data_IF_098705046118
#
_entry.id   IF_098705046118
#
_cell.length_a   1.000
_cell.length_b   1.000
_cell.length_c   1.000
_cell.angle_alpha   90.00
_cell.angle_beta   90.00
_cell.angle_gamma   90.00
#
_symmetry.space_group_name_H-M   'P 1'
#
loop_
_entity.id
_entity.type
_entity.pdbx_description
1 polymer ?
#
# COMPACT_ATOMS: atom_id res chain seq x y z
N UNK A 1 6.89 20.28 -1.10
CA UNK A 1 7.47 19.70 0.75
C UNK A 1 6.97 18.04 0.35
N UNK A 2 7.88 17.68 0.49
CA UNK A 2 8.02 15.86 0.76
C UNK A 2 7.87 15.18 2.16
N UNK A 3 6.89 14.41 2.72
CA UNK A 3 6.77 13.84 3.70
C UNK A 3 6.62 12.26 4.05
N UNK A 4 7.18 11.58 4.84
CA UNK A 4 7.51 10.19 4.73
C UNK A 4 6.54 9.78 6.24
N UNK A 5 5.75 9.13 6.33
CA UNK A 5 4.85 8.87 7.04
C UNK A 5 4.26 6.77 6.85
N UNK A 6 3.86 6.33 8.05
CA UNK A 6 3.53 5.03 8.56
C UNK A 6 4.51 3.97 8.05
N UNK A 7 5.76 3.83 8.34
CA UNK A 7 7.17 3.56 8.51
C UNK A 7 7.88 3.53 7.41
N UNK A 8 7.34 4.85 5.99
CA UNK A 8 7.55 4.27 4.71
C UNK A 8 6.54 3.79 4.04
N UNK A 9 5.07 3.73 4.38
CA UNK A 9 4.49 3.12 3.39
C UNK A 9 3.68 4.27 2.75
N UNK A 10 3.35 5.40 2.88
CA UNK A 10 2.77 6.56 2.76
C UNK A 10 4.10 7.70 2.81
N UNK A 11 3.85 8.14 1.23
CA UNK A 11 4.57 9.31 1.09
C UNK A 11 3.99 10.79 0.39
N UNK A 12 3.76 11.74 1.61
CA UNK A 12 2.89 12.92 0.97
C UNK A 12 3.26 13.88 -0.01
N UNK A 13 3.31 14.49 -0.99
CA UNK A 13 3.56 15.66 -2.12
C UNK A 13 2.77 16.51 -1.64
N UNK A 14 3.91 17.95 -1.67
CA UNK A 14 2.61 19.22 -1.41
C UNK A 14 2.94 19.86 -2.04
N UNK A 15 2.43 20.48 -3.05
CA UNK A 15 2.83 22.11 -4.13
C UNK A 15 2.54 23.21 -3.42
N UNK A 16 3.00 24.40 -4.40
CA UNK A 16 2.13 25.67 -3.88
C UNK A 16 1.65 26.29 -5.52
N UNK A 17 1.77 25.06 -6.23
CA UNK A 17 1.52 25.84 -8.50
C UNK A 17 -0.31 26.06 -7.81
N UNK A 18 -0.65 26.21 -8.99
CA UNK A 18 -1.78 26.25 -9.12
C UNK A 18 -2.81 25.37 -9.06
N UNK A 19 -2.64 24.08 -8.30
CA UNK A 19 -3.55 22.78 -7.84
C UNK A 19 -4.28 22.20 -9.55
N UNK A 20 -4.82 21.25 -8.52
CA UNK A 20 -5.52 20.16 -9.57
C UNK A 20 -7.24 20.20 -8.71
N UNK A 21 -7.86 20.71 -10.23
CA UNK A 21 -9.38 21.34 -10.09
C UNK A 21 -9.99 20.02 -10.07
N UNK A 22 -10.15 18.74 -11.42
CA UNK A 22 -10.77 17.68 -11.76
C UNK A 22 -9.79 16.90 -11.24
N UNK A 23 -9.95 16.38 -9.89
CA UNK A 23 -9.28 15.46 -9.20
C UNK A 23 -9.34 13.68 -9.74
N UNK A 24 -10.27 13.74 -10.30
CA UNK A 24 -10.46 12.15 -10.51
C UNK A 24 -10.07 11.99 -12.00
N UNK A 25 -10.23 13.46 -12.92
CA UNK A 25 -10.24 12.82 -14.14
C UNK A 25 -8.42 13.05 -14.19
N UNK A 26 -7.37 14.04 -13.41
CA UNK A 26 -6.36 13.54 -13.54
C UNK A 26 -5.51 12.44 -13.12
N UNK A 27 -6.29 11.70 -12.78
CA UNK A 27 -5.75 10.27 -12.32
C UNK A 27 -6.27 9.31 -13.97
N UNK A 28 -7.00 9.97 -15.06
CA UNK A 28 -7.00 9.10 -15.75
C UNK A 28 -6.31 9.23 -17.65
N UNK A 29 -6.45 8.43 -18.37
CA UNK A 29 -5.21 8.43 -19.68
C UNK A 29 -5.02 9.66 -20.41
N UNK A 30 -4.81 10.09 -20.54
CA UNK A 30 -5.19 11.54 -22.07
C UNK A 30 -5.59 13.02 -21.43
N UNK A 31 -5.67 12.94 -20.15
CA UNK A 31 -6.17 14.27 -19.30
C UNK A 31 -5.08 15.30 -18.88
N UNK A 32 -5.05 16.02 -19.03
CA UNK A 32 -4.40 17.42 -19.03
C UNK A 32 -5.03 18.34 -18.51
N UNK A 33 -4.58 19.17 -16.94
CA UNK A 33 -5.20 20.11 -16.26
C UNK A 33 -4.59 21.53 -17.20
N UNK A 34 -3.34 21.14 -17.69
CA UNK A 34 -2.78 22.70 -18.20
C UNK A 34 -3.54 23.37 -19.39
N UNK A 35 -3.31 24.38 -18.89
CA UNK A 35 -4.52 25.65 -19.93
C UNK A 35 -3.53 25.90 -21.38
N UNK A 36 -4.38 25.88 -22.27
CA UNK A 36 -3.69 26.28 -23.54
C UNK A 36 -2.51 27.48 -23.06
N UNK A 37 -2.24 28.32 -22.85
CA UNK A 37 -1.15 29.15 -22.29
C UNK A 37 0.05 28.33 -21.60
N UNK A 38 -0.40 27.81 -20.70
CA UNK A 38 0.63 26.81 -19.41
C UNK A 38 0.96 25.50 -20.35
N UNK A 39 0.29 25.11 -21.04
CA UNK A 39 1.13 24.39 -22.49
C UNK A 39 2.38 24.49 -23.14
N UNK A 40 2.51 25.78 -23.25
CA UNK A 40 3.76 26.39 -23.65
C UNK A 40 4.68 26.16 -22.66
N UNK A 41 4.64 26.01 -22.02
CA UNK A 41 5.95 25.49 -20.95
C UNK A 41 5.56 24.45 -20.01
N UNK A 42 4.84 23.49 -19.53
CA UNK A 42 4.40 22.81 -18.90
C UNK A 42 4.78 21.46 -20.28
N UNK A 43 6.19 21.16 -20.41
CA UNK A 43 6.12 19.53 -21.44
C UNK A 43 5.53 18.70 -20.87
N UNK A 44 4.40 17.63 -21.33
CA UNK A 44 3.59 16.53 -20.64
C UNK A 44 2.50 16.48 -21.34
N UNK A 45 2.22 15.21 -21.17
CA UNK A 45 0.84 14.54 -21.77
C UNK A 45 -0.14 14.13 -20.83
N UNK A 46 0.47 14.34 -19.67
CA UNK A 46 -0.30 13.83 -18.50
C UNK A 46 -0.69 12.59 -17.79
N UNK A 47 0.35 11.70 -18.29
CA UNK A 47 0.39 10.21 -17.93
C UNK A 47 1.02 9.83 -16.44
N UNK A 48 1.35 10.70 -15.81
CA UNK A 48 2.29 10.72 -14.77
C UNK A 48 1.59 9.97 -13.58
N UNK A 49 -0.02 10.82 -13.34
CA UNK A 49 -0.64 10.18 -12.22
C UNK A 49 -1.32 8.90 -12.51
N UNK A 50 -1.77 8.48 -14.30
CA UNK A 50 -1.85 7.58 -14.45
C UNK A 50 -1.66 6.40 -14.15
N UNK A 51 -0.39 6.66 -15.01
CA UNK A 51 1.22 5.15 -14.66
C UNK A 51 0.93 4.71 -12.89
N UNK A 52 1.02 6.17 -11.74
CA UNK A 52 1.50 6.17 -10.57
C UNK A 52 -0.21 4.92 -9.99
N UNK A 53 -1.12 5.15 -10.12
CA UNK A 53 -2.45 4.84 -10.34
C UNK A 53 -2.53 3.43 -10.68
N UNK A 54 -2.06 2.97 -11.72
CA UNK A 54 -1.98 1.80 -12.16
C UNK A 54 -1.18 0.82 -11.44
N UNK A 55 0.05 1.40 -11.32
CA UNK A 55 1.07 0.83 -10.20
C UNK A 55 0.81 0.67 -9.01
N UNK A 56 -0.06 1.13 -8.31
CA UNK A 56 -1.02 1.24 -6.84
C UNK A 56 -2.01 0.25 -7.27
N UNK A 57 -2.74 -0.07 -7.84
CA UNK A 57 -4.10 -0.77 -8.04
C UNK A 57 -3.43 -2.35 -7.55
N UNK A 58 -1.88 -2.61 -8.81
CA UNK A 58 -1.34 -3.79 -8.50
C UNK A 58 -1.24 -4.07 -7.31
N UNK A 59 -0.38 -3.23 -6.61
CA UNK A 59 0.54 -3.33 -5.64
C UNK A 59 -0.45 -2.72 -4.54
N UNK A 60 -1.86 -2.67 -4.34
CA UNK A 60 -2.60 -2.55 -3.56
C UNK A 60 -2.75 -1.43 -2.58
N UNK A 61 -2.19 -0.47 -3.33
CA UNK A 61 -2.20 0.72 -2.63
C UNK A 61 -3.07 1.83 -3.38
N UNK A 62 -3.14 2.92 -2.29
CA UNK A 62 -3.79 4.02 -3.08
C UNK A 62 -3.28 5.34 -3.04
N UNK A 63 -3.82 6.32 -3.93
CA UNK A 63 -3.51 7.22 -4.08
C UNK A 63 -4.76 8.95 -4.00
N UNK A 64 -3.95 9.53 -3.13
CA UNK A 64 -5.34 10.16 -2.83
C UNK A 64 -4.72 12.04 -3.21
N UNK A 65 -5.58 12.83 -3.96
CA UNK A 65 -5.44 14.14 -4.48
C UNK A 65 -6.32 14.92 -3.16
N UNK A 66 -6.16 16.16 -2.98
CA UNK A 66 -6.51 17.25 -2.16
C UNK A 66 -5.67 18.94 -2.62
N UNK A 67 -6.36 19.65 -1.93
CA UNK A 67 -6.17 20.63 -2.21
C UNK A 67 -5.20 21.35 -0.69
N UNK A 68 -4.27 22.27 -1.24
CA UNK A 68 -3.34 22.40 0.11
C UNK A 68 -3.55 23.54 0.56
N UNK A 69 -3.59 24.17 1.87
CA UNK A 69 -3.97 24.80 2.99
C UNK A 69 -4.46 26.73 2.24
N UNK A 70 -3.42 26.94 1.50
CA UNK A 70 -3.46 28.10 0.52
C UNK A 70 -3.42 27.84 -0.57
N UNK A 71 -2.88 27.25 -1.24
CA UNK A 71 -2.84 27.16 -3.04
C UNK A 71 -2.13 25.73 -3.44
N UNK A 72 -2.23 25.18 -4.50
CA UNK A 72 -1.33 23.86 -4.85
C UNK A 72 -2.48 22.63 -4.83
N UNK A 73 -1.61 21.65 -4.65
CA UNK A 73 -2.34 19.94 -4.11
C UNK A 73 -1.44 19.51 -3.37
N UNK A 74 -2.24 18.55 -2.77
CA UNK A 74 -1.67 17.68 -2.04
C UNK A 74 -1.55 16.40 -2.62
N UNK A 75 -0.60 15.44 -2.90
CA UNK A 75 -0.74 14.20 -3.36
C UNK A 75 -0.47 13.25 -2.23
N UNK A 76 -0.99 12.35 -1.86
CA UNK A 76 -0.53 11.20 -1.00
C UNK A 76 -0.58 9.48 -1.42
N UNK A 77 0.57 9.06 -1.90
CA UNK A 77 0.73 7.81 -2.40
C UNK A 77 1.05 6.77 -1.02
N UNK A 78 0.12 5.60 -1.02
CA UNK A 78 0.02 5.03 0.02
C UNK A 78 0.42 3.36 -0.44
N UNK A 79 1.09 2.78 0.14
CA UNK A 79 1.03 0.90 -0.50
C UNK A 79 0.04 0.42 1.04
N UNK A 80 -0.55 0.87 1.72
CA UNK A 80 -1.86 0.81 2.44
C UNK A 80 -3.33 1.55 1.87
N UNK A 81 -4.43 0.83 1.13
CA UNK A 81 -5.49 0.96 0.72
C UNK A 81 -6.42 1.84 1.11
N UNK A 82 -6.44 1.96 2.41
CA UNK A 82 -6.94 2.95 3.22
C UNK A 82 -6.38 3.39 4.46
N UNK A 83 -5.63 4.29 4.57
CA UNK A 83 -5.14 4.87 5.35
C UNK A 83 -5.79 6.24 6.11
N UNK A 84 -7.44 6.04 5.72
CA UNK A 84 -8.00 6.78 6.68
C UNK A 84 -9.26 6.00 7.62
N UNK A 85 -8.95 5.02 7.10
CA UNK A 85 -9.62 3.73 7.90
C UNK A 85 -8.78 2.78 8.90
N UNK A 86 -7.53 3.27 9.38
CA UNK A 86 -6.56 2.42 10.12
C UNK A 86 -7.77 1.63 10.97
N UNK A 87 -7.22 0.18 10.19
CA UNK A 87 -8.51 -0.73 11.65
C UNK A 87 -8.16 -0.22 12.70
N UNK A 88 -9.55 0.11 13.05
CA UNK A 88 -9.66 0.58 14.74
C UNK A 88 -9.07 -0.55 15.94
N UNK A 89 -8.55 -0.17 16.94
CA UNK A 89 -8.15 -1.23 17.99
C UNK A 89 -8.97 -2.52 17.67
N UNK A 90 -9.85 -2.14 17.57
CA UNK A 90 -11.03 -3.61 17.88
C UNK A 90 -11.37 -4.26 16.22
N UNK A 91 -11.09 -3.40 15.26
CA UNK A 91 -10.39 -4.50 14.04
C UNK A 91 -9.50 -4.98 14.16
N UNK A 92 -8.63 -4.40 14.62
CA UNK A 92 -6.77 -5.00 14.37
C UNK A 92 -7.46 -6.39 14.98
N UNK A 93 -6.80 -6.92 13.87
CA UNK A 93 -7.08 -8.64 13.89
C UNK A 93 -5.96 -9.07 15.04
N UNK A 94 -6.84 -9.83 15.98
CA UNK A 94 -6.34 -10.32 17.42
C UNK A 94 -5.32 -11.60 16.91
N UNK A 95 -3.78 -11.07 16.63
CA UNK A 95 -3.18 -11.77 15.80
C UNK A 95 -2.12 -12.22 17.08
N UNK A 96 -1.64 -13.24 17.58
CA UNK A 96 -0.80 -13.97 18.21
C UNK A 96 0.69 -13.19 18.10
N UNK A 97 1.50 -13.26 18.97
CA UNK A 97 2.63 -12.58 18.21
C UNK A 97 3.65 -13.35 17.21
N UNK A 98 3.23 -14.66 17.00
CA UNK A 98 4.15 -15.77 16.09
C UNK A 98 2.77 -15.45 14.78
N UNK A 99 1.50 -15.36 14.78
CA UNK A 99 0.90 -14.89 13.79
C UNK A 99 1.33 -13.48 13.07
N UNK A 100 2.00 -12.73 13.87
CA UNK A 100 2.00 -11.15 13.59
C UNK A 100 3.94 -11.60 12.55
N UNK A 101 4.83 -12.53 13.15
CA UNK A 101 6.18 -12.63 12.87
C UNK A 101 5.88 -13.26 11.79
N UNK A 102 4.64 -14.51 11.51
CA UNK A 102 4.80 -14.67 10.17
C UNK A 102 4.66 -14.21 8.97
N UNK A 103 3.50 -13.50 9.11
CA UNK A 103 3.10 -12.19 8.57
C UNK A 103 3.84 -11.50 7.90
N UNK A 104 4.91 -10.78 8.85
CA UNK A 104 5.86 -9.84 8.58
C UNK A 104 6.46 -10.27 7.87
N UNK A 105 6.68 -11.82 8.00
CA UNK A 105 8.14 -12.65 6.91
C UNK A 105 7.48 -12.55 5.83
N UNK A 106 5.97 -12.85 5.19
CA UNK A 106 5.83 -12.79 4.25
C UNK A 106 5.85 -11.50 3.50
N UNK A 107 6.23 -10.48 4.01
CA UNK A 107 6.08 -9.14 3.32
C UNK A 107 7.65 -9.16 2.26
N UNK A 108 8.64 -9.63 2.30
CA UNK A 108 9.93 -9.08 1.00
C UNK A 108 9.60 -9.87 0.65
N UNK A 109 9.12 -11.43 0.56
CA UNK A 109 9.29 -12.67 -0.30
C UNK A 109 8.01 -12.66 -0.99
N UNK A 110 6.92 -12.64 -1.08
CA UNK A 110 5.82 -13.20 -0.98
C UNK A 110 5.64 -14.70 -0.95
N UNK A 111 6.08 -15.19 -1.08
CA UNK A 111 5.86 -16.74 -0.82
C UNK A 111 6.60 -17.15 -0.33
N UNK A 112 6.53 -17.72 1.19
CA UNK A 112 7.23 -18.53 1.92
C UNK A 112 6.81 -19.79 2.24
N UNK A 113 7.79 -21.16 2.73
CA UNK A 113 7.53 -22.23 3.35
C UNK A 113 8.10 -22.03 4.81
N UNK A 114 7.32 -23.01 5.32
CA UNK A 114 7.48 -23.30 7.47
C UNK A 114 8.72 -23.23 7.54
N UNK A 115 9.86 -23.53 6.47
CA UNK A 115 11.37 -24.03 6.99
C UNK A 115 11.87 -22.65 6.47
N UNK A 116 11.59 -21.83 5.61
CA UNK A 116 11.93 -20.66 5.15
C UNK A 116 12.11 -19.44 6.17
N UNK A 117 10.45 -19.48 6.94
CA UNK A 117 10.06 -18.55 8.20
C UNK A 117 10.75 -18.69 9.25
N UNK A 118 10.74 -19.88 9.17
CA UNK A 118 11.86 -20.70 10.48
C UNK A 118 13.56 -20.12 10.61
N UNK A 119 13.94 -19.69 8.96
CA UNK A 119 15.20 -19.41 9.40
C UNK A 119 15.08 -17.98 9.62
N UNK A 120 14.34 -17.38 9.01
CA UNK A 120 14.01 -15.90 9.21
C UNK A 120 13.68 -15.25 10.97
N UNK A 121 12.46 -15.97 11.13
CA UNK A 121 12.37 -15.47 12.46
C UNK A 121 12.93 -16.39 14.19
N UNK A 122 13.50 -17.38 13.77
CA UNK A 122 13.76 -18.59 14.57
C UNK A 122 12.57 -19.21 15.50
N UNK A 123 11.49 -19.36 15.12
CA UNK A 123 10.19 -19.95 15.53
C UNK A 123 9.97 -20.87 15.45
N UNK A 124 9.76 -22.08 16.04
CA UNK A 124 9.84 -23.43 16.06
C UNK A 124 8.47 -23.90 14.85
N UNK A 125 9.04 -24.87 14.20
CA UNK A 125 8.27 -25.55 12.82
C UNK A 125 6.70 -25.62 13.08
N UNK A 126 6.73 -26.37 14.43
CA UNK A 126 5.55 -26.48 14.42
C UNK A 126 4.43 -25.59 15.01
N UNK A 127 4.92 -24.23 15.74
CA UNK A 127 4.56 -22.80 15.89
C UNK A 127 3.75 -22.41 14.42
N UNK A 128 5.07 -22.08 14.03
CA UNK A 128 4.66 -21.76 12.05
C UNK A 128 3.89 -22.37 11.67
N UNK A 129 3.74 -24.04 11.64
CA UNK A 129 2.43 -24.53 11.00
C UNK A 129 0.72 -23.98 11.58
N UNK A 130 1.24 -24.12 13.11
CA UNK A 130 0.35 -23.69 13.71
C UNK A 130 -0.50 -22.21 12.73
N UNK A 131 0.17 -21.21 13.28
CA UNK A 131 0.46 -20.00 12.95
C UNK A 131 -0.40 -19.77 11.63
N UNK A 132 0.18 -20.78 10.26
CA UNK A 132 -0.28 -20.25 8.51
C UNK A 132 -1.32 -21.15 8.99
N UNK A 133 -1.99 -22.28 9.77
CA UNK A 133 -3.69 -22.71 9.48
C UNK A 133 -4.02 -21.52 9.88
N UNK A 134 -3.94 -21.27 10.92
CA UNK A 134 -4.77 -19.82 11.28
C UNK A 134 -5.05 -18.69 10.98
N UNK A 135 -3.76 -18.12 10.24
CA UNK A 135 -3.47 -17.14 9.16
C UNK A 135 -4.77 -17.75 7.47
N UNK A 136 -4.38 -19.00 7.28
CA UNK A 136 -5.22 -19.70 6.41
C UNK A 136 -6.94 -19.30 6.75
N UNK A 137 -6.61 -19.50 7.84
CA UNK A 137 -8.54 -19.46 8.47
C UNK A 137 -9.17 -18.60 8.23
N UNK A 138 -8.31 -17.58 8.46
CA UNK A 138 -8.40 -16.26 8.84
C UNK A 138 -8.45 -15.08 7.54
N UNK A 139 -7.94 -16.27 5.94
CA UNK A 139 -7.83 -15.30 4.97
C UNK A 139 -7.03 -14.47 4.48
N UNK A 140 -5.80 -14.21 5.38
CA UNK A 140 -4.89 -13.57 5.52
C UNK A 140 -3.43 -13.89 4.20
N UNK A 141 -3.40 -15.29 4.51
CA UNK A 141 -2.80 -16.25 3.30
C UNK A 141 -3.14 -17.01 2.70
N UNK A 142 -2.90 -17.55 1.62
CA UNK A 142 -3.48 -19.01 1.24
C UNK A 142 -2.47 -19.67 0.71
N UNK A 143 -2.55 -20.77 -0.08
CA UNK A 143 -1.52 -22.11 0.30
C UNK A 143 -1.48 -21.97 -1.42
N UNK A 144 0.16 -22.09 -1.43
CA UNK A 144 0.86 -22.43 -3.41
C UNK A 144 1.93 -23.45 -3.02
N UNK A 145 0.93 -24.65 -3.74
CA UNK A 145 1.51 -25.70 -3.58
C UNK A 145 2.16 -26.15 -2.08
N UNK A 146 3.63 -25.79 -1.64
CA UNK A 146 3.95 -26.19 -0.25
C UNK A 146 4.48 -25.02 0.25
N UNK A 147 4.32 -23.69 0.19
CA UNK A 147 4.64 -22.28 0.54
C UNK A 147 2.85 -21.59 0.56
N UNK A 148 3.14 -20.56 1.58
CA UNK A 148 1.83 -19.63 1.24
C UNK A 148 1.87 -18.39 0.98
N UNK A 149 1.55 -17.62 0.11
CA UNK A 149 1.24 -16.16 0.07
C UNK A 149 0.13 -15.22 0.78
N UNK A 150 0.65 -14.72 0.56
CA UNK A 150 -0.02 -13.33 1.53
C UNK A 150 -1.02 -13.08 0.03
N UNK A 151 -2.55 -12.91 0.75
CA UNK A 151 -3.56 -12.34 0.40
C UNK A 151 -4.34 -10.91 0.28
N UNK A 152 -4.60 -10.28 -0.37
CA UNK A 152 -4.30 -8.59 -0.52
C UNK A 152 -5.24 -8.19 1.06
N UNK A 153 -5.59 -8.62 1.46
CA UNK A 153 -6.24 -8.30 3.44
C UNK A 153 -4.79 -8.80 4.09
N UNK A 154 -4.25 -10.06 3.75
CA UNK A 154 -3.11 -10.16 4.26
C UNK A 154 -1.95 -9.20 4.30
N UNK A 155 -1.55 -8.66 3.04
CA UNK A 155 -0.96 -7.41 2.75
C UNK A 155 -0.89 -6.59 3.38
N UNK A 156 -2.66 -5.80 3.50
CA UNK A 156 -2.71 -4.89 3.82
C UNK A 156 -2.45 -4.75 5.55
N UNK A 157 -3.07 -6.06 6.26
CA UNK A 157 -2.52 -6.17 7.81
C UNK A 157 -1.10 -6.28 8.23
N UNK A 158 -0.45 -6.81 6.93
CA UNK A 158 0.94 -7.24 7.18
C UNK A 158 1.59 -5.43 7.36
N UNK A 159 1.32 -4.59 6.19
CA UNK A 159 2.03 -3.25 6.43
C UNK A 159 1.60 -2.18 7.51
N UNK A 160 0.25 -2.52 8.31
CA UNK A 160 -0.47 -2.11 9.50
C UNK A 160 0.39 -2.54 10.76
N UNK A 161 1.21 -3.76 10.74
CA UNK A 161 1.92 -4.18 11.38
C UNK A 161 3.19 -3.37 12.03
#
# INVERSE_FOLDING_TARGET
>A
MVSILDRGNTIRFSDQGPGIQQKELAQLPGFTSASEPMKRYIRGVGSGLPIVKDYLNISHGNISIEDNVNQGSVVTISLIANPSNPLTPDEAPNLTENETAVLKALLPQQILGVTDVNKITNIPVASISYAFSKLEEKGYVEKVNKKRRLTNEGHQIALSL
#
